data_IF_965520592968
#
_entry.id   IF_965520592968
#
_cell.length_a   1.000
_cell.length_b   1.000
_cell.length_c   1.000
_cell.angle_alpha   90.00
_cell.angle_beta   90.00
_cell.angle_gamma   90.00
#
_symmetry.space_group_name_H-M   'P 1'
#
loop_
_entity.id
_entity.type
_entity.pdbx_description
1 polymer ?
#
# COMPACT_ATOMS: atom_id res chain seq x y z
N UNK A 1 17.51 -19.57 -83.83
CA UNK A 1 17.10 -18.74 -84.50
C UNK A 1 17.02 -18.57 -86.09
N UNK A 2 16.14 -18.11 -86.47
CA UNK A 2 16.05 -18.37 -88.04
C UNK A 2 16.19 -17.13 -88.41
N UNK A 3 16.61 -17.01 -90.02
CA UNK A 3 17.36 -15.61 -90.87
C UNK A 3 16.38 -15.42 -92.11
N UNK A 4 15.65 -14.57 -92.23
CA UNK A 4 15.45 -13.95 -93.87
C UNK A 4 16.49 -13.83 -94.70
N UNK A 5 16.82 -14.22 -95.53
CA UNK A 5 17.21 -13.47 -96.52
C UNK A 5 16.68 -13.02 -97.84
N UNK A 6 17.80 -12.29 -98.24
CA UNK A 6 17.29 -10.76 -99.52
C UNK A 6 18.57 -11.11 -100.35
N UNK A 7 17.58 -11.96 -101.08
CA UNK A 7 18.59 -12.51 -102.89
C UNK A 7 17.24 -12.13 -104.25
N UNK A 8 17.74 -11.71 -105.16
CA UNK A 8 16.86 -11.80 -106.34
C UNK A 8 16.24 -10.45 -106.23
N UNK A 9 15.76 -9.91 -105.58
CA UNK A 9 14.77 -8.61 -104.61
C UNK A 9 13.85 -8.99 -104.53
N UNK A 10 13.80 -10.64 -103.99
CA UNK A 10 12.82 -11.42 -103.42
C UNK A 10 13.00 -11.77 -101.69
N UNK A 11 12.25 -11.65 -101.02
CA UNK A 11 12.30 -12.29 -99.40
C UNK A 11 12.30 -13.28 -99.36
N UNK A 12 13.14 -14.44 -99.35
CA UNK A 12 13.36 -15.36 -98.83
C UNK A 12 13.79 -16.58 -97.38
N UNK A 13 12.60 -16.66 -96.79
CA UNK A 13 13.32 -17.70 -95.48
C UNK A 13 11.45 -17.68 -95.14
N UNK A 14 11.78 -18.01 -93.64
CA UNK A 14 12.70 -17.58 -92.74
C UNK A 14 13.41 -19.08 -92.61
N UNK A 15 14.87 -19.43 -92.77
CA UNK A 15 16.03 -20.39 -92.39
C UNK A 15 16.48 -20.64 -91.05
N UNK A 16 16.79 -21.66 -90.92
CA UNK A 16 18.15 -22.02 -90.23
C UNK A 16 19.29 -21.61 -90.83
N UNK A 17 20.66 -21.71 -89.38
CA UNK A 17 21.91 -21.27 -90.02
C UNK A 17 22.38 -22.30 -90.95
N UNK A 18 21.65 -23.90 -90.57
CA UNK A 18 21.97 -24.80 -91.11
C UNK A 18 21.12 -25.31 -92.71
N UNK A 19 20.39 -24.84 -92.71
CA UNK A 19 19.51 -24.61 -94.10
C UNK A 19 20.47 -23.41 -94.90
N UNK A 20 20.82 -22.43 -94.88
CA UNK A 20 21.67 -21.18 -95.05
C UNK A 20 22.91 -21.78 -95.28
N UNK A 21 23.47 -22.30 -95.04
CA UNK A 21 24.86 -23.39 -95.25
C UNK A 21 24.53 -23.97 -96.51
N UNK A 22 23.62 -25.12 -96.89
CA UNK A 22 23.10 -25.62 -98.16
C UNK A 22 22.82 -24.49 -99.23
N UNK A 23 22.51 -23.45 -98.94
CA UNK A 23 22.74 -22.90 -99.84
C UNK A 23 23.64 -22.18 -100.96
N UNK A 24 23.83 -22.61 -102.01
CA UNK A 24 24.79 -22.03 -102.53
C UNK A 24 25.19 -20.63 -102.47
N UNK A 25 24.60 -19.79 -102.95
CA UNK A 25 24.67 -18.64 -103.00
C UNK A 25 25.14 -17.60 -101.84
N UNK A 26 24.96 -18.36 -100.47
CA UNK A 26 24.73 -17.42 -99.58
C UNK A 26 26.31 -17.68 -98.70
N UNK A 27 26.80 -16.00 -99.31
CA UNK A 27 27.91 -15.74 -98.69
C UNK A 27 28.02 -14.48 -97.78
N UNK A 28 29.58 -14.37 -97.50
CA UNK A 28 29.64 -13.16 -95.95
C UNK A 28 28.92 -12.40 -96.53
N UNK A 29 28.48 -11.67 -97.79
CA UNK A 29 27.97 -10.50 -98.25
C UNK A 29 26.73 -10.38 -98.41
N UNK A 30 25.93 -11.63 -98.13
CA UNK A 30 24.31 -11.74 -98.22
C UNK A 30 24.24 -10.91 -97.59
N UNK A 31 22.89 -10.46 -97.36
CA UNK A 31 21.90 -9.88 -96.79
C UNK A 31 21.09 -10.28 -96.08
N UNK A 32 20.82 -10.30 -94.65
CA UNK A 32 20.46 -11.12 -93.52
C UNK A 32 19.27 -10.58 -92.88
N UNK A 33 18.21 -11.29 -92.25
CA UNK A 33 17.35 -10.43 -91.08
C UNK A 33 17.24 -11.29 -90.19
N UNK A 34 17.50 -11.07 -88.85
CA UNK A 34 17.06 -12.01 -88.09
C UNK A 34 15.48 -12.32 -87.40
N UNK A 35 14.36 -13.36 -87.47
CA UNK A 35 13.55 -13.32 -87.39
C UNK A 35 12.88 -12.86 -85.89
N UNK A 36 14.03 -12.89 -85.00
CA UNK A 36 13.01 -11.54 -83.66
C UNK A 36 13.25 -10.05 -83.48
N UNK A 37 13.05 -9.86 -84.66
CA UNK A 37 13.28 -8.09 -84.99
C UNK A 37 12.30 -7.89 -85.97
N UNK A 38 12.16 -8.48 -86.34
CA UNK A 38 11.13 -8.18 -88.15
C UNK A 38 9.91 -7.25 -87.72
N UNK A 39 10.65 -6.01 -87.70
CA UNK A 39 9.32 -4.78 -87.94
C UNK A 39 9.52 -4.39 -89.33
N UNK A 40 8.33 -4.17 -90.04
CA UNK A 40 8.62 -3.76 -91.72
C UNK A 40 8.91 -2.38 -91.87
N UNK A 41 8.99 -1.48 -90.71
CA UNK A 41 9.32 -0.58 -90.74
C UNK A 41 10.71 0.21 -90.26
N UNK A 42 11.23 -1.04 -89.81
CA UNK A 42 13.01 -1.37 -89.27
C UNK A 42 13.69 -2.07 -90.74
N UNK A 43 13.75 -1.57 -92.11
CA UNK A 43 14.58 -2.27 -92.69
C UNK A 43 16.09 -2.42 -92.46
N UNK A 44 16.70 -2.42 -91.45
CA UNK A 44 18.04 -2.88 -90.97
C UNK A 44 18.87 -4.61 -91.48
N UNK A 45 18.93 -4.24 -92.86
CA UNK A 45 19.57 -5.53 -93.30
C UNK A 45 21.10 -5.46 -92.89
N UNK A 46 21.50 -6.51 -92.51
CA UNK A 46 22.66 -6.77 -91.45
C UNK A 46 23.59 -7.82 -92.63
N UNK A 47 24.69 -7.78 -93.42
CA UNK A 47 25.73 -8.45 -93.61
C UNK A 47 25.81 -10.05 -93.01
N UNK A 48 25.56 -11.00 -93.55
CA UNK A 48 25.51 -12.17 -93.32
C UNK A 48 27.00 -12.63 -92.25
N UNK A 49 28.16 -12.16 -92.70
CA UNK A 49 29.29 -11.88 -91.90
C UNK A 49 29.51 -11.29 -90.31
N UNK A 50 28.56 -10.32 -91.06
CA UNK A 50 28.63 -9.02 -89.30
C UNK A 50 27.60 -9.99 -88.02
N UNK A 51 26.88 -10.90 -88.27
CA UNK A 51 26.15 -11.99 -87.50
C UNK A 51 27.00 -13.16 -86.84
N UNK A 52 27.64 -13.27 -85.79
CA UNK A 52 28.70 -13.90 -85.06
C UNK A 52 28.06 -15.38 -85.12
N UNK A 53 26.82 -15.78 -85.36
CA UNK A 53 26.46 -17.44 -85.25
C UNK A 53 26.43 -17.59 -86.66
N UNK A 54 26.05 -16.78 -87.70
CA UNK A 54 26.25 -17.02 -89.14
C UNK A 54 27.74 -17.26 -89.96
N UNK A 55 28.75 -15.90 -89.09
CA UNK A 55 30.15 -15.83 -89.16
C UNK A 55 30.66 -16.89 -88.82
N UNK A 56 30.54 -18.16 -88.15
CA UNK A 56 30.63 -19.34 -87.75
C UNK A 56 30.08 -20.30 -88.89
N UNK A 57 29.41 -20.38 -89.43
CA UNK A 57 28.88 -21.24 -90.45
C UNK A 57 29.38 -20.69 -91.63
N UNK A 58 29.93 -19.82 -92.13
CA UNK A 58 30.38 -19.18 -92.91
C UNK A 58 31.75 -19.77 -92.93
N UNK A 59 32.49 -19.51 -91.97
CA UNK A 59 33.73 -19.63 -92.23
C UNK A 59 33.63 -21.55 -92.10
N UNK A 60 33.10 -22.15 -91.34
CA UNK A 60 32.89 -23.77 -91.80
C UNK A 60 32.76 -24.13 -93.00
N UNK A 61 32.21 -23.45 -93.68
CA UNK A 61 31.47 -23.23 -95.36
C UNK A 61 32.91 -23.17 -95.70
N UNK A 62 33.88 -22.14 -95.85
CA UNK A 62 35.01 -21.28 -95.88
C UNK A 62 36.19 -22.78 -96.02
N UNK A 63 36.05 -23.05 -94.47
CA UNK A 63 37.23 -24.13 -94.65
C UNK A 63 36.77 -25.43 -94.96
N UNK A 64 35.40 -26.18 -94.96
CA UNK A 64 35.29 -27.11 -96.21
C UNK A 64 35.47 -27.01 -97.51
N UNK A 65 35.90 -25.96 -98.01
CA UNK A 65 36.00 -25.17 -99.46
C UNK A 65 37.48 -25.02 -99.74
N UNK A 66 38.28 -25.30 -98.51
CA UNK A 66 39.56 -25.13 -98.41
C UNK A 66 40.60 -26.34 -97.94
N UNK A 67 39.67 -27.55 -97.90
CA UNK A 67 40.65 -28.75 -97.33
C UNK A 67 41.41 -29.36 -98.05
N UNK A 68 42.22 -28.67 -99.33
CA UNK A 68 42.72 -28.79 -100.07
C UNK A 68 44.04 -28.66 -99.85
N UNK A 69 44.44 -27.22 -99.35
CA UNK A 69 46.18 -26.88 -99.96
C UNK A 69 45.90 -25.95 -98.41
N UNK A 70 46.53 -26.95 -97.59
CA UNK A 70 47.64 -25.83 -96.40
C UNK A 70 48.44 -27.00 -96.03
N UNK A 71 49.78 -26.79 -97.09
CA UNK A 71 51.19 -27.49 -96.13
C UNK A 71 51.43 -26.16 -95.73
N UNK A 72 51.72 -26.04 -94.25
CA UNK A 72 52.46 -25.05 -93.98
C UNK A 72 54.16 -24.61 -93.92
N UNK A 73 54.79 -23.66 -94.79
CA UNK A 73 55.91 -23.41 -95.26
C UNK A 73 56.69 -24.16 -93.98
N UNK A 74 58.15 -24.65 -94.48
CA UNK A 74 59.19 -25.19 -93.46
C UNK A 74 59.23 -23.35 -93.09
N UNK A 75 59.65 -23.51 -91.59
CA UNK A 75 60.52 -21.57 -91.75
C UNK A 75 61.88 -21.68 -91.97
N UNK A 76 62.30 -20.46 -92.88
CA UNK A 76 63.10 -20.02 -93.29
C UNK A 76 63.99 -19.17 -92.44
N UNK A 77 65.35 -18.94 -92.68
CA UNK A 77 66.20 -18.82 -91.98
C UNK A 77 65.73 -17.08 -91.79
N UNK A 78 65.06 -16.47 -92.91
CA UNK A 78 64.48 -15.08 -92.05
C UNK A 78 63.44 -15.13 -91.02
N UNK A 79 62.98 -15.97 -90.81
CA UNK A 79 62.17 -15.80 -89.63
C UNK A 79 62.59 -16.10 -88.22
N UNK A 80 63.61 -16.00 -88.36
CA UNK A 80 64.93 -16.16 -86.95
C UNK A 80 64.05 -14.95 -85.70
N UNK A 81 64.25 -13.61 -86.17
CA UNK A 81 63.83 -12.11 -85.73
C UNK A 81 62.45 -12.93 -85.21
N UNK A 82 61.48 -12.82 -85.91
CA UNK A 82 60.28 -13.60 -85.43
C UNK A 82 60.14 -14.35 -83.77
N UNK A 83 60.80 -15.56 -84.29
CA UNK A 83 60.89 -16.16 -83.32
C UNK A 83 61.42 -15.99 -82.53
N UNK A 84 62.55 -14.93 -82.36
CA UNK A 84 63.03 -14.28 -81.16
C UNK A 84 62.14 -13.21 -80.48
N UNK A 85 61.65 -12.57 -81.36
CA UNK A 85 60.54 -11.66 -80.71
C UNK A 85 59.48 -12.53 -79.82
N UNK A 86 58.76 -13.60 -80.88
CA UNK A 86 58.15 -14.73 -79.96
C UNK A 86 58.31 -14.94 -78.43
N UNK A 87 59.57 -15.32 -78.55
CA UNK A 87 60.52 -16.27 -77.23
C UNK A 87 60.36 -15.01 -76.17
N UNK A 88 61.09 -13.71 -76.64
CA UNK A 88 60.75 -12.77 -75.91
C UNK A 88 59.40 -12.20 -74.98
N UNK A 89 58.77 -12.28 -76.06
CA UNK A 89 57.03 -12.37 -76.03
C UNK A 89 56.31 -13.53 -75.09
N UNK A 90 57.03 -14.67 -74.98
CA UNK A 90 56.60 -15.41 -74.00
C UNK A 90 57.29 -15.58 -72.82
N UNK A 91 58.52 -15.43 -72.92
CA UNK A 91 59.16 -15.01 -71.27
C UNK A 91 58.73 -13.68 -70.49
N UNK A 92 58.35 -12.79 -71.15
CA UNK A 92 57.39 -11.62 -70.23
C UNK A 92 55.70 -12.47 -69.56
N UNK A 93 55.37 -12.80 -70.54
CA UNK A 93 53.94 -13.79 -70.73
C UNK A 93 54.03 -14.43 -69.00
N UNK A 94 55.28 -15.26 -69.03
CA UNK A 94 55.27 -16.23 -68.20
C UNK A 94 55.69 -15.79 -66.78
N UNK A 95 56.85 -14.52 -66.95
CA UNK A 95 56.58 -13.31 -65.60
C UNK A 95 55.94 -12.69 -65.32
N UNK A 96 54.57 -12.27 -66.19
CA UNK A 96 53.48 -11.51 -65.82
C UNK A 96 52.45 -13.10 -65.56
N UNK A 97 52.82 -14.13 -65.43
CA UNK A 97 51.69 -15.48 -65.02
C UNK A 97 52.07 -15.28 -63.71
N UNK A 98 53.04 -15.79 -63.31
CA UNK A 98 54.09 -15.67 -62.21
C UNK A 98 53.72 -14.84 -61.26
N UNK A 99 53.63 -13.39 -61.79
CA UNK A 99 54.02 -12.23 -60.79
C UNK A 99 51.77 -12.00 -60.56
N UNK A 100 50.90 -12.41 -61.30
CA UNK A 100 49.72 -12.61 -61.12
C UNK A 100 49.17 -13.61 -59.94
N UNK A 101 49.81 -14.79 -60.36
CA UNK A 101 49.44 -15.68 -59.66
C UNK A 101 49.81 -15.71 -58.10
N UNK A 102 51.19 -14.82 -57.48
CA UNK A 102 51.64 -14.18 -56.47
C UNK A 102 50.66 -13.33 -55.95
N UNK A 103 49.98 -12.54 -56.88
CA UNK A 103 49.37 -11.57 -56.69
C UNK A 103 47.96 -12.48 -56.28
N UNK A 104 47.17 -13.38 -56.51
CA UNK A 104 46.37 -13.73 -56.03
C UNK A 104 46.28 -14.70 -55.24
N UNK A 105 47.44 -15.18 -54.70
CA UNK A 105 48.13 -15.89 -53.29
C UNK A 105 47.72 -14.82 -52.27
N UNK A 106 48.39 -13.73 -52.34
CA UNK A 106 48.33 -12.59 -51.36
C UNK A 106 46.72 -12.45 -51.01
N UNK A 107 46.13 -12.21 -52.01
CA UNK A 107 44.21 -11.93 -52.08
C UNK A 107 43.72 -12.65 -51.32
N UNK A 108 44.48 -13.94 -51.49
CA UNK A 108 43.34 -15.00 -50.55
C UNK A 108 43.82 -15.45 -49.35
N UNK A 109 45.30 -14.71 -48.92
CA UNK A 109 45.66 -15.33 -47.27
C UNK A 109 45.18 -14.09 -46.97
N UNK A 110 45.07 -12.37 -47.51
CA UNK A 110 44.11 -11.57 -47.24
C UNK A 110 42.96 -11.79 -46.81
N UNK A 111 42.09 -12.32 -47.50
CA UNK A 111 40.35 -13.07 -47.71
C UNK A 111 40.54 -13.84 -46.44
N UNK A 112 41.55 -14.96 -46.20
CA UNK A 112 41.47 -15.75 -45.13
C UNK A 112 41.46 -14.91 -44.01
N UNK A 113 42.32 -13.69 -43.76
CA UNK A 113 42.75 -13.08 -42.39
C UNK A 113 41.56 -12.09 -42.13
N UNK A 114 41.18 -11.82 -43.29
CA UNK A 114 39.60 -10.95 -43.16
C UNK A 114 38.33 -11.62 -42.41
N UNK A 115 38.06 -12.91 -43.42
CA UNK A 115 37.23 -13.94 -42.76
C UNK A 115 37.29 -14.13 -41.06
N UNK A 116 38.86 -14.92 -40.77
CA UNK A 116 38.84 -14.71 -39.93
C UNK A 116 38.53 -13.83 -38.16
N UNK A 117 39.29 -12.43 -38.95
CA UNK A 117 38.39 -11.35 -38.22
C UNK A 117 37.54 -10.97 -38.08
N UNK A 118 36.75 -11.35 -38.98
CA UNK A 118 35.07 -11.13 -39.06
C UNK A 118 34.55 -12.24 -38.01
N UNK A 119 34.95 -13.40 -37.56
CA UNK A 119 34.56 -14.52 -37.04
C UNK A 119 35.02 -13.78 -35.53
N UNK A 120 36.39 -13.58 -35.41
CA UNK A 120 36.74 -12.96 -34.11
C UNK A 120 35.69 -11.67 -33.35
N UNK A 121 35.11 -10.65 -34.51
CA UNK A 121 34.48 -9.86 -34.27
C UNK A 121 33.44 -10.27 -34.10
N UNK A 122 32.27 -10.94 -34.52
CA UNK A 122 31.23 -11.79 -34.26
C UNK A 122 31.01 -12.35 -32.66
N UNK A 123 32.10 -13.19 -32.43
CA UNK A 123 32.73 -13.95 -31.10
C UNK A 123 32.30 -12.55 -30.06
N UNK A 124 33.03 -11.24 -30.05
CA UNK A 124 33.53 -10.39 -29.41
C UNK A 124 31.38 -10.00 -29.43
N UNK A 125 31.15 -9.44 -30.09
CA UNK A 125 29.78 -8.88 -30.26
C UNK A 125 28.76 -9.76 -29.63
N UNK A 126 28.67 -11.35 -29.80
CA UNK A 126 27.89 -12.38 -29.23
C UNK A 126 28.42 -12.40 -27.89
N UNK A 127 29.26 -12.33 -26.69
CA UNK A 127 29.85 -11.59 -25.59
C UNK A 127 29.14 -11.12 -25.03
N UNK A 128 29.39 -9.59 -26.00
CA UNK A 128 28.99 -8.69 -25.45
C UNK A 128 27.27 -8.35 -25.39
N UNK A 129 26.42 -8.87 -26.35
CA UNK A 129 25.32 -9.20 -25.81
C UNK A 129 24.49 -10.52 -24.64
N UNK A 130 25.34 -10.72 -24.59
CA UNK A 130 25.62 -11.83 -23.46
C UNK A 130 26.07 -11.05 -22.16
N UNK A 131 26.18 -10.17 -22.28
CA UNK A 131 27.28 -9.37 -21.40
C UNK A 131 25.73 -8.10 -20.71
N UNK A 132 25.19 -7.82 -21.79
CA UNK A 132 24.10 -7.10 -21.76
C UNK A 132 22.89 -7.68 -21.10
N UNK A 133 22.57 -8.87 -21.73
CA UNK A 133 21.54 -9.40 -21.02
C UNK A 133 22.16 -9.95 -20.10
N UNK A 134 22.69 -9.97 -19.35
CA UNK A 134 22.91 -10.40 -17.98
C UNK A 134 22.78 -9.79 -16.77
N UNK A 135 23.42 -8.18 -17.72
CA UNK A 135 23.26 -6.87 -16.78
C UNK A 135 21.96 -6.39 -16.63
N UNK A 136 21.02 -6.50 -17.52
CA UNK A 136 19.20 -6.34 -17.69
C UNK A 136 18.64 -6.80 -16.60
N UNK A 137 18.90 -8.09 -16.37
CA UNK A 137 18.88 -9.55 -15.37
C UNK A 137 19.25 -9.12 -13.89
N UNK A 138 20.11 -8.44 -13.93
CA UNK A 138 20.67 -7.96 -12.69
C UNK A 138 19.82 -6.87 -12.58
N UNK A 139 19.67 -5.56 -13.30
CA UNK A 139 18.88 -4.71 -12.86
C UNK A 139 17.23 -4.55 -12.78
N UNK A 140 16.66 -6.00 -13.52
CA UNK A 140 15.05 -6.50 -13.06
C UNK A 140 15.30 -7.05 -11.44
N UNK A 141 16.87 -7.54 -11.49
CA UNK A 141 16.53 -8.43 -9.80
C UNK A 141 16.46 -7.37 -8.59
N UNK A 142 17.88 -5.99 -9.19
CA UNK A 142 17.76 -5.18 -7.70
C UNK A 142 16.55 -3.99 -8.16
N UNK A 143 15.86 -3.88 -9.24
CA UNK A 143 14.37 -3.07 -9.19
C UNK A 143 13.48 -3.84 -8.44
N UNK A 144 13.25 -5.49 -8.26
CA UNK A 144 12.41 -6.24 -8.11
C UNK A 144 13.43 -6.38 -6.22
N UNK A 145 14.13 -6.60 -5.61
CA UNK A 145 14.98 -6.23 -4.13
C UNK A 145 14.32 -4.99 -3.88
N UNK A 146 14.45 -3.44 -4.60
CA UNK A 146 14.31 -2.47 -3.87
C UNK A 146 12.78 -2.01 -3.66
N UNK A 147 11.76 -2.54 -4.49
CA UNK A 147 10.73 -2.80 -4.82
C UNK A 147 9.71 -3.49 -3.10
N UNK A 148 10.48 -4.69 -2.92
CA UNK A 148 10.47 -5.49 -1.57
C UNK A 148 11.00 -4.58 -0.31
N UNK A 149 12.18 -4.31 -0.38
CA UNK A 149 12.91 -3.39 1.13
C UNK A 149 11.53 -1.94 1.07
N UNK A 150 10.96 -1.56 0.31
CA UNK A 150 9.83 -0.07 0.49
C UNK A 150 8.74 -0.74 0.85
N UNK A 151 8.87 -1.77 0.70
CA UNK A 151 7.21 -2.27 0.84
C UNK A 151 7.44 -2.62 2.38
N UNK A 152 8.15 -3.38 2.77
CA UNK A 152 8.96 -3.58 4.43
C UNK A 152 9.07 -2.29 4.93
N UNK A 153 9.91 -1.57 4.62
CA UNK A 153 9.69 -0.33 5.43
C UNK A 153 8.44 0.51 5.36
N UNK A 154 7.65 0.65 4.31
CA UNK A 154 6.13 1.12 4.84
C UNK A 154 5.62 0.35 5.62
N UNK A 155 5.49 -0.89 5.58
CA UNK A 155 4.66 -1.77 6.79
C UNK A 155 5.19 -1.67 8.33
N UNK A 156 7.29 -1.48 8.59
CA UNK A 156 7.43 -0.93 9.57
C UNK A 156 6.89 0.34 10.56
N UNK A 157 7.29 1.18 9.24
CA UNK A 157 6.46 2.58 9.50
C UNK A 157 4.87 2.58 9.83
N UNK A 158 4.15 1.94 9.64
CA UNK A 158 2.46 2.01 10.09
C UNK A 158 2.74 1.10 11.47
N UNK A 159 3.41 0.23 11.36
CA UNK A 159 3.62 -0.71 13.06
C UNK A 159 3.84 0.30 13.73
N UNK A 160 4.81 1.12 13.49
CA UNK A 160 5.43 2.04 14.54
C UNK A 160 4.44 2.93 15.27
N UNK A 161 3.95 3.42 13.84
CA UNK A 161 2.76 4.60 14.12
C UNK A 161 1.34 3.73 15.20
N UNK A 162 1.10 2.46 15.10
CA UNK A 162 0.39 2.00 15.75
C UNK A 162 0.82 1.57 17.33
N UNK A 163 2.01 1.34 16.89
CA UNK A 163 2.59 1.38 18.97
C UNK A 163 2.65 2.62 19.29
N UNK A 164 2.80 3.60 18.78
CA UNK A 164 3.02 4.46 19.29
C UNK A 164 1.83 5.06 19.88
N UNK A 165 0.61 5.12 18.90
CA UNK A 165 -0.75 5.27 19.21
C UNK A 165 -1.44 4.55 20.18
N UNK A 166 -0.87 3.58 20.63
CA UNK A 166 -1.27 2.27 21.71
C UNK A 166 -0.52 2.51 22.94
N UNK A 167 0.70 3.04 22.78
CA UNK A 167 1.32 3.81 23.69
C UNK A 167 0.42 4.90 24.43
N UNK A 168 0.22 6.03 23.68
CA UNK A 168 -0.23 7.04 24.00
C UNK A 168 -2.02 7.01 24.47
N UNK A 169 -2.13 6.02 23.92
CA UNK A 169 -3.79 5.83 24.89
C UNK A 169 -3.43 4.72 26.13
N UNK A 170 -2.14 3.98 26.30
CA UNK A 170 -1.94 3.59 27.86
C UNK A 170 -1.69 4.58 28.43
N UNK A 171 -0.77 5.71 28.28
CA UNK A 171 -0.68 6.59 28.88
C UNK A 171 -1.78 7.16 29.87
N UNK A 172 -2.63 8.12 28.61
CA UNK A 172 -3.97 8.57 28.68
C UNK A 172 -4.83 7.66 29.64
N UNK A 173 -4.79 6.58 29.71
CA UNK A 173 -5.27 5.83 30.55
C UNK A 173 -5.44 5.54 31.64
N UNK A 174 -3.24 5.71 32.22
CA UNK A 174 -2.73 5.26 33.50
C UNK A 174 -3.05 6.96 34.01
N UNK A 175 -2.93 7.92 33.32
CA UNK A 175 -3.07 9.26 34.02
C UNK A 175 -4.72 9.38 33.98
N UNK A 176 -5.25 9.10 33.58
CA UNK A 176 -7.01 8.52 33.95
C UNK A 176 -7.33 7.85 35.33
N UNK A 177 -6.58 6.75 35.65
CA UNK A 177 -6.76 6.07 36.97
C UNK A 177 -5.84 6.57 37.87
N UNK A 178 -4.66 7.77 37.86
CA UNK A 178 -4.27 8.32 39.04
C UNK A 178 -5.12 9.06 39.29
N UNK A 179 -5.59 10.23 38.24
CA UNK A 179 -7.03 11.06 39.07
C UNK A 179 -8.04 10.62 39.55
N UNK A 180 -8.62 9.21 38.99
CA UNK A 180 -9.82 8.84 39.72
C UNK A 180 -8.83 8.03 41.05
N UNK A 181 -8.34 7.63 41.78
CA UNK A 181 -7.46 7.02 42.37
C UNK A 181 -7.24 8.21 43.75
N UNK A 182 -6.55 9.81 43.13
CA UNK A 182 -6.77 10.51 43.74
C UNK A 182 -7.77 11.42 44.17
N UNK A 183 -9.29 11.66 43.23
CA UNK A 183 -10.31 11.45 43.71
C UNK A 183 -11.38 10.11 44.85
N UNK A 184 -10.89 9.19 44.50
CA UNK A 184 -11.28 8.12 45.31
C UNK A 184 -10.88 8.44 46.30
N UNK A 185 -9.58 8.53 46.58
CA UNK A 185 -9.11 8.70 48.32
C UNK A 185 -9.38 9.83 48.74
N UNK A 186 -9.42 11.09 48.06
CA UNK A 186 -10.15 12.48 48.85
C UNK A 186 -11.82 12.46 49.05
N UNK A 187 -12.42 11.75 48.24
CA UNK A 187 -13.59 11.49 48.70
C UNK A 187 -13.55 10.21 49.96
N UNK A 188 -12.75 8.97 50.30
CA UNK A 188 -12.78 8.48 51.30
C UNK A 188 -12.57 9.41 52.80
N UNK A 189 -11.15 10.17 52.22
CA UNK A 189 -10.53 11.13 54.09
C UNK A 189 -11.69 12.17 53.74
N UNK A 190 -12.40 12.36 52.99
CA UNK A 190 -13.65 13.68 53.19
C UNK A 190 -14.91 12.91 54.41
N UNK A 191 -14.97 11.68 53.95
CA UNK A 191 -16.58 10.49 54.42
C UNK A 191 -16.01 10.34 55.85
N UNK A 192 -14.14 9.72 55.79
CA UNK A 192 -13.80 9.37 56.98
C UNK A 192 -14.28 10.86 58.28
N UNK A 193 -13.87 12.30 58.11
CA UNK A 193 -13.77 13.13 58.23
C UNK A 193 -15.30 13.73 59.22
N UNK A 194 -16.06 13.72 57.68
CA UNK A 194 -17.70 13.81 58.26
C UNK A 194 -18.32 12.87 59.75
N UNK A 195 -17.99 11.40 59.41
CA UNK A 195 -18.33 10.68 60.19
C UNK A 195 -17.56 10.74 61.02
N UNK A 196 -16.62 11.15 61.52
CA UNK A 196 -15.80 11.54 62.69
C UNK A 196 -16.70 12.64 63.73
N UNK A 197 -16.76 13.69 62.85
CA UNK A 197 -17.59 14.90 62.96
C UNK A 197 -19.00 14.47 63.59
N UNK A 198 -19.68 13.55 62.58
CA UNK A 198 -21.03 13.37 63.26
C UNK A 198 -21.30 12.66 64.61
N UNK A 199 -20.02 11.57 64.91
CA UNK A 199 -19.91 10.73 66.41
C UNK A 199 -19.58 11.91 67.15
N UNK A 200 -18.77 12.67 67.07
CA UNK A 200 -18.26 13.67 68.14
C UNK A 200 -19.76 14.40 68.30
N UNK A 201 -21.08 14.95 67.60
CA UNK A 201 -22.02 15.72 67.31
C UNK A 201 -22.95 14.56 68.38
N UNK A 202 -22.90 13.02 68.11
CA UNK A 202 -23.71 12.37 68.65
C UNK A 202 -23.49 12.56 70.31
N UNK A 203 -21.82 12.71 70.50
CA UNK A 203 -21.53 12.39 71.95
C UNK A 203 -21.97 13.52 72.78
N UNK A 204 -21.53 14.95 71.75
CA UNK A 204 -22.57 15.72 72.80
C UNK A 204 -23.94 15.70 72.94
N UNK A 205 -24.43 15.22 72.16
CA UNK A 205 -26.07 15.11 72.59
C UNK A 205 -26.63 14.12 73.25
N UNK A 206 -25.82 12.99 73.29
CA UNK A 206 -26.32 11.85 74.56
C UNK A 206 -25.72 12.88 76.15
N UNK A 207 -24.68 13.57 75.71
CA UNK A 207 -24.11 13.79 77.37
C UNK A 207 -25.03 14.79 77.77
N UNK A 208 -25.63 16.04 76.98
CA UNK A 208 -26.73 17.14 77.44
C UNK A 208 -27.90 16.24 77.22
N UNK A 209 -28.35 15.25 76.91
CA UNK A 209 -29.19 14.04 77.19
C UNK A 209 -29.56 13.65 78.20
N UNK A 210 -28.25 13.16 78.75
CA UNK A 210 -27.99 12.67 79.90
C UNK A 210 -28.18 13.64 80.75
N UNK A 211 -27.57 15.20 81.02
CA UNK A 211 -27.84 15.96 81.35
C UNK A 211 -29.31 16.62 81.77
N UNK A 212 -30.02 16.33 80.90
CA UNK A 212 -31.69 16.46 80.93
C UNK A 212 -32.30 15.63 81.47
N UNK A 213 -31.95 14.12 81.67
CA UNK A 213 -32.37 13.45 81.99
C UNK A 213 -32.21 13.39 83.92
N UNK A 214 -31.35 13.86 84.37
CA UNK A 214 -30.86 13.89 85.38
C UNK A 214 -31.51 14.90 86.03
N UNK A 215 -32.13 16.17 85.44
CA UNK A 215 -32.47 17.67 85.99
C UNK A 215 -34.03 17.03 85.69
N UNK A 216 -34.82 15.90 84.86
CA UNK A 216 -35.92 15.91 85.29
C UNK A 216 -36.06 15.04 86.15
N UNK A 217 -35.21 13.89 86.63
CA UNK A 217 -35.39 13.01 87.60
C UNK A 217 -35.12 13.93 88.89
N UNK A 218 -34.50 15.04 88.87
CA UNK A 218 -34.30 15.87 89.79
C UNK A 218 -35.74 16.72 90.43
N UNK A 219 -36.74 17.32 89.52
CA UNK A 219 -37.70 17.75 89.51
C UNK A 219 -38.91 16.37 89.32
N UNK A 220 -38.70 15.43 89.31
CA UNK A 220 -39.83 14.44 89.64
C UNK A 220 -39.80 14.38 91.33
N UNK A 221 -38.65 13.84 91.71
CA UNK A 221 -38.50 13.65 93.23
C UNK A 221 -39.21 14.96 94.01
N UNK A 222 -38.53 15.95 93.55
CA UNK A 222 -38.84 17.33 94.15
C UNK A 222 -40.96 17.32 94.35
N UNK A 223 -41.06 16.99 92.92
CA UNK A 223 -42.74 17.17 92.86
C UNK A 223 -43.33 16.00 93.87
N UNK A 224 -42.81 15.02 93.93
CA UNK A 224 -42.76 13.69 94.75
C UNK A 224 -43.23 14.27 96.52
N UNK A 225 -41.92 14.78 96.71
CA UNK A 225 -41.71 15.48 98.02
C UNK A 225 -42.57 16.12 98.35
N UNK A 226 -42.82 17.37 97.34
CA UNK A 226 -44.16 18.15 97.54
C UNK A 226 -45.21 17.82 97.67
N UNK A 227 -45.75 16.77 96.86
CA UNK A 227 -47.04 16.13 97.04
C UNK A 227 -47.17 15.32 98.39
N UNK A 228 -46.03 14.65 98.61
CA UNK A 228 -46.17 14.11 100.08
C UNK A 228 -46.06 15.10 101.00
N UNK A 229 -45.34 16.24 101.21
CA UNK A 229 -45.46 17.45 102.02
C UNK A 229 -47.22 17.81 101.85
N UNK A 230 -47.83 17.73 100.79
CA UNK A 230 -49.46 18.52 100.86
C UNK A 230 -50.17 17.15 101.68
N UNK A 231 -49.74 15.66 101.32
CA UNK A 231 -51.05 14.70 101.76
C UNK A 231 -50.83 14.76 103.61
N UNK A 232 -49.06 15.30 104.11
CA UNK A 232 -49.14 15.36 105.72
C UNK A 232 -49.96 16.49 105.66
N UNK A 233 -49.72 17.73 105.26
CA UNK A 233 -50.31 18.52 105.47
C UNK A 233 -52.28 18.62 105.64
N UNK A 234 -52.35 18.10 104.84
CA UNK A 234 -53.91 17.20 104.57
C UNK A 234 -54.52 16.63 105.57
N UNK A 235 -53.62 15.24 106.12
CA UNK A 235 -53.72 14.43 107.56
C UNK A 235 -53.77 15.66 108.78
N UNK A 236 -52.30 16.37 108.58
CA UNK A 236 -52.36 17.50 110.05
C UNK A 236 -53.83 18.05 110.10
N UNK A 237 -54.70 18.94 108.92
CA UNK A 237 -55.50 19.50 108.65
C UNK A 237 -56.65 19.09 109.10
N UNK A 238 -57.16 17.58 108.42
CA UNK A 238 -57.94 16.60 109.05
C UNK A 238 -57.91 16.10 110.69
N UNK A 239 -56.78 15.83 111.31
CA UNK A 239 -56.95 15.83 112.67
C UNK A 239 -56.96 17.07 113.16
N UNK A 240 -56.89 18.12 113.11
CA UNK A 240 -56.58 19.69 113.99
C UNK A 240 -58.43 19.58 113.58
N UNK A 241 -58.62 19.39 112.31
CA UNK A 241 -60.48 19.55 112.49
C UNK A 241 -61.05 18.65 113.39
N UNK A 242 -60.68 17.35 112.85
CA UNK A 242 -61.27 16.31 114.26
C UNK A 242 -60.80 16.65 115.52
N UNK A 243 -59.94 17.25 116.18
CA UNK A 243 -59.67 17.64 117.43
C UNK A 243 -60.32 19.22 117.71
N UNK A 244 -60.48 20.51 116.79
CA UNK A 244 -61.41 21.48 116.84
C UNK A 244 -62.95 21.18 117.02
N UNK A 245 -63.19 19.56 116.24
CA UNK A 245 -64.69 19.22 116.32
C UNK A 245 -65.07 18.53 117.06
N UNK A 246 -64.22 17.76 118.26
CA UNK A 246 -63.89 17.35 119.22
C UNK A 246 -64.06 18.15 120.60
N UNK A 247 -63.29 19.24 120.24
CA UNK A 247 -63.48 20.68 121.56
C UNK A 247 -64.63 20.76 121.33
N UNK A 248 -65.36 21.31 120.37
CA UNK A 248 -66.52 22.18 119.75
C UNK A 248 -67.66 20.83 120.69
N UNK A 249 -67.13 19.60 120.81
CA UNK A 249 -68.27 18.63 121.12
C UNK A 249 -68.07 18.48 122.87
N UNK A 250 -67.47 19.49 123.14
CA UNK A 250 -66.63 19.53 125.24
C UNK A 250 -67.57 20.88 125.13
N UNK A 251 -68.04 22.08 124.42
CA UNK A 251 -68.79 23.22 124.66
C UNK A 251 -70.20 22.51 124.58
N UNK A 252 -70.36 21.81 123.90
CA UNK A 252 -72.06 21.12 123.29
C UNK A 252 -72.34 19.79 124.18
N UNK A 253 -71.81 19.55 125.80
CA UNK A 253 -72.54 18.49 126.56
C UNK A 253 -73.54 19.20 126.83
N UNK A 254 -74.96 17.93 126.55
CA UNK A 254 -76.35 18.21 126.93
C UNK A 254 -76.07 18.62 128.04
N UNK A 255 -75.69 18.32 129.44
CA UNK A 255 -75.67 19.13 130.73
C UNK A 255 -75.33 20.12 130.74
N UNK A 256 -74.13 20.82 129.97
CA UNK A 256 -74.24 22.60 130.09
C UNK A 256 -74.88 23.29 129.06
N UNK A 257 -75.89 22.64 128.05
CA UNK A 257 -77.04 22.87 127.39
C UNK A 257 -78.25 23.16 128.37
N UNK A 258 -78.30 22.13 129.06
CA UNK A 258 -79.30 22.22 129.99
C UNK A 258 -79.33 23.07 131.52
N UNK A 259 -77.92 23.31 131.64
CA UNK A 259 -77.56 24.33 132.42
C UNK A 259 -77.66 25.92 132.29
N UNK A 260 -77.43 26.16 130.52
CA UNK A 260 -77.13 27.67 129.94
C UNK A 260 -78.92 27.78 129.55
N UNK A 261 -79.98 26.88 129.29
CA UNK A 261 -81.31 26.83 129.27
C UNK A 261 -81.72 27.03 130.36
N UNK A 262 -81.72 26.78 131.51
CA UNK A 262 -82.11 26.61 133.04
C UNK A 262 -81.86 28.19 133.09
N UNK A 263 -80.43 28.61 133.31
CA UNK A 263 -80.27 29.97 133.39
C UNK A 263 -80.77 31.22 132.36
N UNK A 264 -80.95 30.81 131.38
CA UNK A 264 -81.79 31.52 130.89
C UNK A 264 -83.51 31.92 130.76
N UNK A 265 -83.89 30.47 131.48
CA UNK A 265 -85.16 30.54 132.16
C UNK A 265 -85.13 31.20 133.58
N UNK A 266 -83.98 30.70 134.14
CA UNK A 266 -83.79 31.89 135.70
C UNK A 266 -84.22 33.68 135.64
N UNK A 267 -83.14 33.77 134.14
CA UNK A 267 -83.03 35.07 133.77
C UNK A 267 -84.01 35.78 133.34
N UNK A 268 -85.09 34.79 132.48
CA UNK A 268 -86.31 34.99 132.34
C UNK A 268 -87.40 35.13 133.10
N UNK A 269 -87.45 34.44 134.29
CA UNK A 269 -88.43 34.56 135.24
C UNK A 269 -87.77 35.83 136.05
N UNK A 270 -86.62 36.05 136.44
CA UNK A 270 -86.01 37.39 137.11
C UNK A 270 -86.54 38.52 136.64
N UNK A 271 -85.91 38.52 134.97
CA UNK A 271 -86.96 40.19 134.20
C UNK A 271 -88.35 40.23 134.50
N UNK A 272 -89.02 38.81 134.56
CA UNK A 272 -90.85 39.22 134.72
C UNK A 272 -90.75 39.47 135.93
N UNK A 273 -90.24 39.34 136.99
CA UNK A 273 -90.54 39.23 138.74
C UNK A 273 -89.99 40.49 138.59
N UNK A 274 -88.84 41.74 137.91
CA UNK A 274 -88.54 42.44 138.13
C UNK A 274 -89.70 43.59 136.87
N UNK A 275 -90.22 42.77 136.51
CA UNK A 275 -91.53 43.54 135.38
C UNK A 275 -92.64 44.05 136.48
N UNK A 276 -92.71 42.98 137.18
CA UNK A 276 -94.34 42.90 138.04
C UNK A 276 -94.01 43.78 139.04
N UNK A 277 -93.45 44.48 139.46
CA UNK A 277 -93.08 45.45 140.68
C UNK A 277 -92.87 46.71 139.78
N UNK A 278 -93.15 47.09 138.78
CA UNK A 278 -93.33 48.41 137.90
C UNK A 278 -94.08 48.74 137.66
N UNK A 279 -95.07 48.12 137.73
CA UNK A 279 -96.90 48.11 137.20
C UNK A 279 -97.70 47.82 138.38
#
# INVERSE_FOLDING_TARGET
MKYWLFEDEALHGPFSPGELKERPRFARGTLVHPEERFDPAEERWIQAGDIPQLALVLAAKERQASEGRFIAPEPTVRDLPVLGAILEGSEKLEEALVSLRAQFRAVEDAMDGLRADSRAREGKTDAFSAAVAALEARFTGFAASADALRRESAELARERANALAERSGAQERASGFETALAALKGACEGRLAALEAEASGLKLGLAEAAVQRTALGARLAAAEAASDALRDELAAFKDAERERWSLGRFWLTPRRLLLLSALAVLLATLGALLLSRAL
#
